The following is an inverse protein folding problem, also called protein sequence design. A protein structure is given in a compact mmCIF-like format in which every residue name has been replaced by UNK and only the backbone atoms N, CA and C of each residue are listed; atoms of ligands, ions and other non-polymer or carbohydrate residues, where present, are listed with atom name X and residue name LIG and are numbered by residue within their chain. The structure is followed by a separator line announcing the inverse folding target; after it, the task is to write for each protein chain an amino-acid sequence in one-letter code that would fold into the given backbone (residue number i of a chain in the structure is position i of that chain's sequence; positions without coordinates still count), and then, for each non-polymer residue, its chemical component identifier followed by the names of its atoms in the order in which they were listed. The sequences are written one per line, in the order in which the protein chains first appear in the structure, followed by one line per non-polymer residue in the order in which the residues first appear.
data_IF_089327830480
#
_entry.id   IF_089327830480
#
_cell.length_a   1.000
_cell.length_b   1.000
_cell.length_c   1.000
_cell.angle_alpha   90.00
_cell.angle_beta   90.00
_cell.angle_gamma   90.00
#
_symmetry.space_group_name_H-M   'P 1'
#
loop_
_entity.id
_entity.type
_entity.pdbx_description
1 polymer ?
#
# COMPACT_ATOMS: atom_id res chain seq x y z
N UNK A 1 21.47 12.78 19.67
CA UNK A 1 21.25 11.64 18.25
C UNK A 1 19.68 11.58 18.44
N UNK A 2 19.15 11.59 17.37
CA UNK A 2 17.63 12.02 17.07
C UNK A 2 17.60 10.04 16.71
N UNK A 3 16.61 9.41 17.21
CA UNK A 3 16.43 8.26 17.36
C UNK A 3 15.07 8.19 16.41
N UNK A 4 15.10 8.38 14.68
CA UNK A 4 13.95 8.32 13.91
C UNK A 4 13.72 7.10 14.16
N UNK A 5 12.76 6.81 14.29
CA UNK A 5 11.59 5.88 15.04
C UNK A 5 11.03 5.23 13.36
N UNK A 6 11.20 3.77 13.49
CA UNK A 6 10.49 3.13 12.36
C UNK A 6 9.27 3.53 11.42
N UNK A 7 8.98 4.09 10.72
CA UNK A 7 8.26 5.26 10.35
C UNK A 7 7.08 4.04 10.34
N UNK A 8 6.23 4.22 10.40
CA UNK A 8 5.17 2.89 9.93
C UNK A 8 4.65 3.11 9.32
N UNK A 9 4.73 2.61 8.16
CA UNK A 9 4.16 2.96 6.77
C UNK A 9 2.26 3.62 7.02
N UNK A 10 2.35 4.90 6.85
CA UNK A 10 0.70 4.95 6.97
C UNK A 10 -0.11 4.59 5.45
N UNK A 11 -1.31 3.90 6.04
CA UNK A 11 -2.11 3.50 5.30
C UNK A 11 -3.00 4.10 5.56
N UNK A 12 -3.55 4.85 4.46
CA UNK A 12 -4.82 5.45 4.35
C UNK A 12 -6.08 4.89 3.33
N UNK A 13 -6.85 4.90 3.96
CA UNK A 13 -8.12 4.37 3.69
C UNK A 13 -8.47 5.77 2.68
N UNK A 14 -8.46 5.63 0.92
CA UNK A 14 -9.03 6.38 0.25
C UNK A 14 -10.59 6.17 -0.17
N UNK A 15 -11.26 5.19 -0.48
CA UNK A 15 -12.46 4.92 -0.76
C UNK A 15 -12.64 3.34 0.16
N UNK A 16 -14.16 3.35 0.02
CA UNK A 16 -14.59 1.97 1.45
C UNK A 16 -13.74 0.44 0.27
N UNK A 17 -13.12 0.48 -0.81
CA UNK A 17 -12.08 -0.40 -1.04
C UNK A 17 -10.89 -0.76 -1.61
N UNK A 18 -10.12 0.89 -1.41
CA UNK A 18 -9.15 1.02 -1.67
C UNK A 18 -8.45 1.64 -0.99
N UNK A 19 -6.87 1.58 -0.51
CA UNK A 19 -6.39 2.25 0.34
C UNK A 19 -5.06 2.27 -0.13
N UNK A 20 -4.49 3.80 0.66
CA UNK A 20 -3.32 4.25 0.09
C UNK A 20 -1.70 3.90 0.68
N UNK A 21 -0.55 3.25 0.55
CA UNK A 21 0.71 3.26 0.78
C UNK A 21 1.46 3.84 0.61
N UNK A 22 1.71 5.10 1.92
CA UNK A 22 2.52 5.89 1.60
C UNK A 22 4.29 5.91 2.90
N UNK A 23 4.64 6.84 2.48
CA UNK A 23 5.80 7.22 3.47
C UNK A 23 5.51 8.61 3.60
N UNK A 24 6.53 9.24 4.32
CA UNK A 24 6.49 10.58 4.61
C UNK A 24 6.24 11.92 4.03
N UNK A 25 6.68 11.24 2.49
CA UNK A 25 6.71 12.52 1.18
C UNK A 25 5.98 11.79 0.28
N UNK A 26 5.38 10.87 -0.15
CA UNK A 26 5.59 9.73 -1.50
C UNK A 26 4.22 9.02 -1.20
N UNK A 27 3.73 8.56 -2.14
CA UNK A 27 2.30 7.48 -2.47
C UNK A 27 3.35 6.56 -2.66
N UNK A 28 3.32 5.30 -2.18
CA UNK A 28 4.59 3.78 -2.92
C UNK A 28 3.43 3.13 -3.69
N UNK A 29 2.23 3.32 -3.67
CA UNK A 29 1.12 2.16 -3.84
C UNK A 29 -0.17 2.50 -3.24
N UNK A 30 -0.95 1.39 -3.81
CA UNK A 30 -2.29 1.03 -3.54
C UNK A 30 -2.57 -0.71 -2.77
N UNK A 31 -3.38 -0.31 -2.14
CA UNK A 31 -4.09 -1.85 -2.14
C UNK A 31 -5.23 -1.66 -2.37
N UNK A 32 -6.19 -2.43 -3.44
CA UNK A 32 -7.81 -2.56 -3.85
C UNK A 32 -8.10 -4.17 -3.35
N UNK A 33 -9.32 -3.88 -2.26
CA UNK A 33 -10.03 -5.04 -1.81
C UNK A 33 -11.25 -5.24 -2.78
N UNK A 34 -10.72 -6.28 -3.67
CA UNK A 34 -11.74 -7.46 -4.68
C UNK A 34 -12.39 -8.34 -3.97
N UNK A 35 -13.57 -8.16 -3.32
CA UNK A 35 -14.20 -9.28 -2.32
C UNK A 35 -13.53 -9.62 -1.41
N UNK A 36 -12.62 -10.98 -1.15
CA UNK A 36 -12.16 -11.59 -0.03
C UNK A 36 -10.53 -11.05 -0.32
N UNK A 37 -10.14 -10.80 -1.38
CA UNK A 37 -9.24 -10.53 -1.80
C UNK A 37 -8.18 -9.30 -1.67
N UNK A 38 -6.76 -8.26 -1.34
CA UNK A 38 -6.48 -7.73 -1.24
C UNK A 38 -5.22 -7.81 -2.77
N UNK A 39 -5.43 -6.63 -3.73
CA UNK A 39 -4.66 -6.77 -4.75
C UNK A 39 -3.49 -5.32 -4.29
N UNK A 40 -2.44 -5.43 -4.69
CA UNK A 40 -1.10 -4.99 -4.39
C UNK A 40 -0.43 -4.28 -5.38
N UNK A 41 -1.11 -3.28 -5.46
CA UNK A 41 -0.87 -1.98 -6.89
C UNK A 41 0.65 -1.28 -6.63
N UNK A 42 1.76 -1.02 -7.05
CA UNK A 42 2.55 -0.34 -6.97
C UNK A 42 2.73 0.60 -7.87
N UNK A 43 3.32 2.01 -7.22
CA UNK A 43 2.89 3.62 -8.50
C UNK A 43 2.50 4.03 -7.61
N UNK A 44 3.33 5.69 -7.90
CA UNK A 44 2.31 7.07 -7.12
C UNK A 44 1.32 7.32 -7.21
N UNK A 45 0.62 7.19 -8.80
CA UNK A 45 -0.61 6.95 -9.51
C UNK A 45 -1.50 5.66 -9.60
N UNK A 46 -2.55 5.83 -9.30
CA UNK A 46 -3.11 4.50 -9.16
C UNK A 46 -3.82 4.02 -10.60
N UNK A 47 -3.81 5.33 -12.08
CA UNK A 47 -4.30 5.23 -13.17
C UNK A 47 -2.84 4.05 -13.80
N UNK A 48 -1.61 4.45 -13.43
CA UNK A 48 -0.67 3.71 -13.86
C UNK A 48 0.04 2.91 -12.91
N UNK A 49 0.06 2.50 -11.58
CA UNK A 49 -0.26 1.40 -10.70
C UNK A 49 0.07 0.06 -11.35
N UNK A 50 0.68 -0.57 -11.17
CA UNK A 50 0.77 -1.93 -11.41
C UNK A 50 0.59 -3.05 -10.40
N UNK A 51 -0.05 -4.36 -10.85
CA UNK A 51 -0.05 -4.94 -9.73
C UNK A 51 1.15 -6.05 -9.81
N UNK A 52 1.67 -6.23 -8.15
CA UNK A 52 3.11 -6.53 -7.91
C UNK A 52 2.46 -7.76 -6.98
N UNK A 53 1.64 -8.14 -6.29
CA UNK A 53 0.90 -9.62 -5.83
C UNK A 53 -0.94 -9.04 -5.42
N UNK A 54 -0.96 -10.65 -4.48
CA UNK A 54 -2.56 -10.21 -4.49
C UNK A 54 -2.12 -11.30 -2.62
N UNK A 55 -3.20 -10.97 -2.07
CA UNK A 55 -3.30 -11.77 -0.26
C UNK A 55 -4.96 -11.69 0.47
N UNK A 56 -5.19 -12.55 0.89
CA UNK A 56 -6.17 -12.77 1.91
C UNK A 56 -6.16 -11.76 3.24
N UNK A 57 -5.05 -11.33 3.77
CA UNK A 57 -4.32 -10.10 4.40
C UNK A 57 -4.16 -8.81 3.95
N UNK A 58 -4.70 -7.61 4.06
CA UNK A 58 -4.24 -6.46 4.27
C UNK A 58 -3.09 -6.29 4.51
N UNK A 59 -2.39 -6.25 5.24
CA UNK A 59 -0.89 -6.58 6.05
C UNK A 59 0.21 -6.48 5.17
N UNK A 60 -0.23 -8.30 4.51
CA UNK A 60 0.51 -8.71 3.64
C UNK A 60 0.44 -8.50 2.04
N UNK A 61 -0.77 -7.37 1.70
CA UNK A 61 -0.40 -6.83 0.17
C UNK A 61 0.28 -5.51 0.78
N UNK A 62 -0.02 -4.79 1.98
CA UNK A 62 0.88 -3.46 2.16
C UNK A 62 2.26 -4.19 1.90
N UNK A 63 2.87 -5.10 2.68
CA UNK A 63 4.11 -5.45 2.48
C UNK A 63 5.06 -5.94 1.12
N UNK A 64 3.54 -6.33 0.36
CA UNK A 64 4.14 -6.79 -0.93
C UNK A 64 4.68 -4.94 -1.73
N UNK A 65 3.21 -4.05 -2.06
CA UNK A 65 3.42 -2.78 -1.90
C UNK A 65 5.18 -2.38 -1.91
N UNK A 66 5.28 -2.43 -0.79
CA UNK A 66 6.37 -1.82 0.63
C UNK A 66 8.05 -2.60 -0.43
N UNK A 67 7.96 -3.92 -1.05
CA UNK A 67 8.81 -4.53 -1.45
C UNK A 67 9.40 -4.24 -2.75
N UNK A 68 8.82 -3.80 -3.50
CA UNK A 68 9.00 -3.59 -4.87
C UNK A 68 9.65 -1.99 -5.19
#
# INVERSE_FOLDING_TARGET
MVLSLPVRPEVALISDDLYSVLTDNDTLGYVHKVGPVFVALCGADLHHAVEVGQSLSLDRAVEMVRSR
#
